data_IF_361010928229
#
_entry.id   IF_361010928229
#
_cell.length_a   1.000
_cell.length_b   1.000
_cell.length_c   1.000
_cell.angle_alpha   90.00
_cell.angle_beta   90.00
_cell.angle_gamma   90.00
#
_symmetry.space_group_name_H-M   'P 1'
#
loop_
_entity.id
_entity.type
_entity.pdbx_description
1 polymer ?
#
# COMPACT_ATOMS: atom_id res chain seq x y z
N UNK A 1 11.03 -11.23 -8.30
CA UNK A 1 11.82 -11.10 -7.22
C UNK A 1 11.42 -9.68 -6.55
N UNK A 2 11.38 -8.59 -7.14
CA UNK A 2 11.48 -7.50 -6.54
C UNK A 2 10.88 -6.96 -5.50
N UNK A 3 9.54 -7.72 -4.85
CA UNK A 3 9.00 -7.20 -3.83
C UNK A 3 9.02 -7.93 -2.22
N UNK A 4 10.32 -9.28 -2.29
CA UNK A 4 10.94 -9.55 -1.41
C UNK A 4 12.15 -8.28 -1.15
N UNK A 5 12.67 -7.76 -2.24
CA UNK A 5 13.79 -6.83 -1.81
C UNK A 5 13.12 -5.48 -1.06
N UNK A 6 12.18 -4.95 -1.65
CA UNK A 6 11.60 -3.81 -0.71
C UNK A 6 11.00 -3.95 -0.05
N UNK A 7 10.72 -5.46 0.42
CA UNK A 7 9.98 -5.64 1.77
C UNK A 7 11.27 -6.15 2.83
N UNK A 8 12.19 -6.24 2.84
CA UNK A 8 13.49 -6.47 3.56
C UNK A 8 14.27 -4.95 3.62
N UNK A 9 14.02 -4.26 2.65
CA UNK A 9 14.46 -2.35 2.65
C UNK A 9 13.82 -1.70 3.76
N UNK A 10 12.42 -2.34 4.15
CA UNK A 10 11.74 -1.77 5.09
C UNK A 10 11.38 -2.28 6.54
N UNK A 11 12.55 -2.92 6.61
CA UNK A 11 12.78 -3.54 7.87
C UNK A 11 13.73 -2.38 8.63
N UNK A 12 13.41 -2.19 9.97
CA UNK A 12 14.24 -0.72 10.41
C UNK A 12 15.84 -1.22 10.63
N UNK A 13 16.08 -2.59 11.07
CA UNK A 13 17.09 -2.96 11.10
C UNK A 13 18.35 -3.15 10.05
N UNK A 14 17.51 -2.96 8.39
CA UNK A 14 18.74 -3.40 7.51
C UNK A 14 18.66 -2.02 6.48
N UNK A 15 17.35 -1.25 6.06
CA UNK A 15 17.15 -0.49 5.17
C UNK A 15 16.14 1.00 6.20
N UNK A 16 16.47 1.73 5.06
CA UNK A 16 15.92 3.40 5.55
C UNK A 16 14.64 3.27 4.86
N UNK A 17 13.00 3.97 5.35
CA UNK A 17 12.40 3.84 4.76
C UNK A 17 12.10 4.58 3.26
N UNK A 18 13.31 5.69 3.12
CA UNK A 18 13.01 6.53 2.30
C UNK A 18 13.92 5.19 1.08
N UNK A 19 14.82 4.71 0.79
CA UNK A 19 15.05 3.87 -0.40
C UNK A 19 13.25 2.29 -0.34
N UNK A 20 13.19 2.24 -0.11
CA UNK A 20 11.63 1.55 -0.28
C UNK A 20 10.63 2.08 -0.89
N UNK A 21 10.45 3.60 -0.57
CA UNK A 21 9.56 4.05 -1.27
C UNK A 21 9.92 4.57 -2.73
N UNK A 22 11.36 4.77 -2.79
CA UNK A 22 11.51 4.62 -4.20
C UNK A 22 11.73 3.60 -5.17
N UNK A 23 12.49 2.32 -4.62
CA UNK A 23 11.92 1.05 -5.00
C UNK A 23 10.55 0.53 -5.61
N UNK A 24 9.16 1.36 -4.77
CA UNK A 24 7.64 1.47 -4.90
C UNK A 24 7.61 2.12 -6.44
N UNK A 25 8.26 3.21 -6.52
CA UNK A 25 8.17 3.88 -7.87
C UNK A 25 8.97 3.15 -9.06
N UNK A 26 10.20 2.66 -8.93
CA UNK A 26 10.87 2.42 -10.03
C UNK A 26 10.33 0.86 -10.44
N UNK A 27 9.56 0.20 -9.38
CA UNK A 27 9.08 -1.55 -9.55
C UNK A 27 7.25 -1.14 -9.89
N UNK A 28 7.05 -0.04 -9.66
CA UNK A 28 5.40 0.08 -9.81
C UNK A 28 5.02 0.02 -11.79
N UNK A 29 5.96 0.08 -12.29
CA UNK A 29 5.14 -0.58 -13.65
C UNK A 29 4.94 -1.84 -14.09
N UNK A 30 5.37 -2.43 -12.86
CA UNK A 30 5.29 -4.21 -12.89
C UNK A 30 4.30 -4.64 -12.77
N UNK A 31 2.84 -4.81 -13.23
CA UNK A 31 1.77 -4.90 -12.71
C UNK A 31 1.80 -6.12 -11.51
N UNK A 32 2.52 -7.00 -11.51
CA UNK A 32 2.56 -8.13 -10.72
C UNK A 32 3.27 -7.18 -9.47
N UNK A 33 3.84 -6.86 -9.14
CA UNK A 33 4.42 -5.68 -8.17
C UNK A 33 2.85 -4.97 -7.55
N UNK A 34 2.85 -4.52 -8.45
CA UNK A 34 1.37 -3.49 -7.60
C UNK A 34 0.29 -4.72 -6.77
N UNK A 35 0.29 -5.77 -7.76
CA UNK A 35 -0.78 -6.71 -7.18
C UNK A 35 -0.65 -6.94 -6.11
N UNK A 36 0.81 -7.70 -5.79
CA UNK A 36 1.61 -8.39 -4.68
C UNK A 36 1.24 -7.24 -3.22
N UNK A 37 2.03 -6.06 -3.47
CA UNK A 37 1.94 -4.91 -2.16
C UNK A 37 0.96 -4.16 -2.46
N UNK A 38 -0.62 -4.03 -3.01
CA UNK A 38 -1.77 -4.20 -2.94
C UNK A 38 -2.40 -5.09 -1.60
N UNK A 39 -2.21 -6.38 -1.80
CA UNK A 39 -2.78 -7.66 -0.96
C UNK A 39 -2.06 -7.64 0.01
N UNK A 40 -0.51 -7.07 0.49
CA UNK A 40 0.25 -6.94 1.48
C UNK A 40 -0.36 -6.17 2.34
N UNK A 41 -0.50 -4.62 1.42
CA UNK A 41 -1.10 -3.26 2.64
C UNK A 41 -1.75 -3.55 3.22
N UNK A 42 -3.13 -4.13 2.25
CA UNK A 42 -4.81 -4.79 2.59
C UNK A 42 -4.67 -5.36 3.89
N UNK A 43 -3.88 -6.39 3.53
CA UNK A 43 -3.66 -7.47 4.77
C UNK A 43 -3.01 -6.72 6.25
N UNK A 44 -1.93 -6.15 6.11
CA UNK A 44 -1.15 -5.70 7.32
C UNK A 44 -2.46 -4.71 7.80
N UNK A 45 -3.37 -3.65 6.74
CA UNK A 45 -4.12 -2.62 7.44
C UNK A 45 -5.54 -3.27 7.94
N UNK A 46 -5.87 -4.40 7.64
CA UNK A 46 -6.89 -5.37 8.48
C UNK A 46 -6.45 -6.29 9.58
N UNK A 47 -5.09 -6.56 9.61
CA UNK A 47 -4.41 -7.17 11.09
C UNK A 47 -4.48 -6.28 11.99
N UNK A 48 -4.26 -4.81 11.69
CA UNK A 48 -3.71 -3.85 12.70
C UNK A 48 -5.55 -3.74 13.15
N UNK A 49 -6.04 -3.88 12.14
CA UNK A 49 -7.72 -3.32 13.00
C UNK A 49 -7.63 -3.72 13.78
N UNK A 50 -7.94 -5.26 13.35
CA UNK A 50 -8.92 -6.28 14.74
C UNK A 50 -7.62 -6.76 15.43
N UNK A 51 -6.05 -6.19 15.59
CA UNK A 51 -5.54 -6.57 16.90
C UNK A 51 -5.80 -5.12 17.63
N UNK A 52 -6.10 -3.75 16.98
CA UNK A 52 -6.13 -3.24 17.98
C UNK A 52 -7.76 -3.16 18.23
N UNK A 53 -8.56 -3.25 17.77
CA UNK A 53 -9.88 -3.78 18.40
C UNK A 53 -10.08 -4.93 19.59
N UNK A 54 -9.03 -5.70 19.22
CA UNK A 54 -9.21 -6.99 19.71
C UNK A 54 -8.30 -6.41 21.61
N UNK A 55 -7.59 -5.39 21.09
CA UNK A 55 -6.57 -4.53 22.50
C UNK A 55 -7.72 -4.23 23.01
N UNK A 56 -9.25 -3.79 22.66
CA UNK A 56 -9.91 -2.28 23.33
C UNK A 56 -10.57 -3.54 24.32
N UNK A 57 -10.64 -4.52 23.79
CA UNK A 57 -11.85 -6.03 24.23
C UNK A 57 -11.07 -6.39 25.66
N UNK A 58 -9.90 -5.83 25.75
CA UNK A 58 -8.35 -6.46 27.16
C UNK A 58 -8.65 -5.54 27.89
N UNK A 59 -8.37 -4.17 27.51
CA UNK A 59 -8.41 -2.87 28.41
C UNK A 59 -9.77 -2.67 28.62
N UNK A 60 -10.86 -3.06 29.46
CA UNK A 60 -12.21 -3.38 30.39
C UNK A 60 -12.50 -2.05 31.38
N UNK A 61 -10.95 -1.31 31.54
CA UNK A 61 -11.09 -0.09 32.39
C UNK A 61 -11.09 1.45 31.49
N UNK A 62 -11.21 1.47 30.40
CA UNK A 62 -11.59 3.02 29.92
C UNK A 62 -12.49 2.55 29.17
N UNK A 63 -13.58 3.84 29.69
CA UNK A 63 -14.88 3.68 29.34
C UNK A 63 -15.27 4.38 27.48
N UNK A 64 -14.01 4.41 27.59
CA UNK A 64 -14.13 5.25 26.12
C UNK A 64 -12.99 4.24 25.36
N UNK A 65 -13.41 3.38 24.62
CA UNK A 65 -11.82 2.72 23.79
C UNK A 65 -11.90 3.46 22.22
N UNK A 66 -11.62 4.26 21.90
CA UNK A 66 -11.66 4.51 20.70
C UNK A 66 -9.88 4.34 20.12
N UNK A 67 -9.94 4.18 18.88
CA UNK A 67 -8.55 4.03 18.00
C UNK A 67 -7.62 4.91 18.23
N UNK A 68 -8.43 6.61 18.58
CA UNK A 68 -7.57 7.56 18.33
C UNK A 68 -7.04 7.38 20.36
N UNK A 69 -7.61 7.24 21.07
CA UNK A 69 -7.52 7.30 22.76
C UNK A 69 -6.13 5.99 22.62
N UNK A 70 -6.52 4.60 21.91
CA UNK A 70 -5.33 3.70 21.55
C UNK A 70 -3.63 4.55 20.94
N UNK A 71 -3.84 5.03 20.31
CA UNK A 71 -2.79 6.04 19.17
C UNK A 71 -2.30 7.14 20.12
N UNK A 72 -2.96 8.06 20.94
CA UNK A 72 -2.95 9.04 21.91
C UNK A 72 -2.06 9.09 23.05
N UNK A 73 -2.21 7.74 24.02
CA UNK A 73 -2.52 7.98 25.57
C UNK A 73 -1.77 6.22 25.43
N UNK A 74 -2.02 5.40 25.06
CA UNK A 74 -0.87 4.09 24.77
C UNK A 74 0.14 4.03 23.65
N UNK A 75 0.62 4.99 23.08
CA UNK A 75 1.53 5.17 21.99
C UNK A 75 1.88 4.00 21.01
N UNK A 76 0.93 3.42 21.23
CA UNK A 76 0.95 2.10 20.05
C UNK A 76 0.71 2.55 18.66
N UNK A 77 1.77 2.97 17.72
CA UNK A 77 1.89 3.47 16.67
C UNK A 77 1.65 2.53 15.90
N UNK A 78 1.23 1.50 15.83
CA UNK A 78 0.33 0.62 15.42
C UNK A 78 -0.84 0.61 14.81
N UNK A 79 -1.72 1.18 16.24
CA UNK A 79 -3.19 1.75 16.18
C UNK A 79 -3.39 3.33 15.17
N UNK A 80 -2.78 3.75 15.62
CA UNK A 80 -2.53 5.30 14.64
C UNK A 80 -3.13 5.37 13.32
N UNK A 81 -4.01 4.77 12.61
CA UNK A 81 -4.47 4.38 11.21
C UNK A 81 -6.05 5.16 11.62
N UNK A 82 -5.96 6.19 10.07
CA UNK A 82 -6.94 6.75 9.73
C UNK A 82 -8.10 5.63 9.98
N UNK A 83 -9.46 6.03 10.08
CA UNK A 83 -10.70 5.57 9.69
C UNK A 83 -10.78 4.80 8.19
N UNK A 84 -10.38 5.38 7.64
CA UNK A 84 -10.16 5.43 6.04
C UNK A 84 -8.91 4.80 5.37
N UNK A 85 -8.05 3.81 5.57
CA UNK A 85 -6.95 3.68 5.44
C UNK A 85 -6.41 3.27 3.67
N UNK A 86 -7.24 2.72 3.43
CA UNK A 86 -7.59 1.85 2.17
C UNK A 86 -7.53 2.29 0.70
N UNK A 87 -7.91 3.40 0.91
CA UNK A 87 -7.93 4.28 -0.59
C UNK A 87 -7.38 5.43 -0.25
N UNK A 88 -6.24 5.81 0.73
CA UNK A 88 -5.46 6.46 0.87
C UNK A 88 -4.38 6.71 -0.14
N UNK A 89 -3.27 8.06 -0.44
CA UNK A 89 -2.44 7.74 -1.48
C UNK A 89 -1.13 7.84 -0.65
N UNK A 90 -0.66 7.76 0.71
CA UNK A 90 0.48 7.69 1.30
C UNK A 90 -0.37 6.15 2.28
N UNK A 91 1.37 5.53 1.86
CA UNK A 91 1.13 3.94 2.69
C UNK A 91 0.81 4.23 3.85
N UNK A 92 -0.57 3.43 4.74
CA UNK A 92 -0.69 1.79 4.02
C UNK A 92 -1.84 2.24 3.09
N UNK A 93 -1.94 3.08 2.58
CA UNK A 93 -2.82 3.13 1.18
C UNK A 93 -2.85 2.19 -0.06
N UNK A 94 -3.64 2.15 -0.99
CA UNK A 94 -3.63 1.41 -2.39
C UNK A 94 -3.75 2.16 -3.25
N UNK A 95 -3.83 3.78 -3.38
CA UNK A 95 -4.60 4.46 -4.11
C UNK A 95 -3.33 4.75 -5.25
N UNK A 96 -1.94 4.63 -4.48
CA UNK A 96 -1.36 5.01 -6.07
C UNK A 96 -1.36 3.78 -6.61
N UNK A 97 -0.77 2.42 -6.22
CA UNK A 97 -0.84 1.30 -6.95
C UNK A 97 -2.11 1.25 -8.10
N UNK A 98 -3.06 1.48 -7.28
CA UNK A 98 -4.57 1.47 -8.36
C UNK A 98 -4.27 2.24 -9.53
N UNK A 99 -3.10 3.25 -9.37
CA UNK A 99 -3.18 4.56 -10.57
C UNK A 99 -2.21 4.23 -11.41
N UNK A 100 -1.32 3.55 -10.88
CA UNK A 100 -0.59 2.99 -11.44
C UNK A 100 -0.45 2.06 -12.26
N UNK A 101 -1.55 0.93 -11.98
CA UNK A 101 -2.16 -0.08 -12.48
C UNK A 101 -3.04 0.26 -14.02
N UNK A 102 -3.90 1.58 -13.50
CA UNK A 102 -4.90 2.13 -14.86
C UNK A 102 -4.13 2.78 -15.32
N UNK A 103 -2.43 3.06 -15.42
CA UNK A 103 -1.79 3.80 -16.15
C UNK A 103 -1.05 3.24 -17.10
N UNK A 104 -0.59 1.88 -16.55
CA UNK A 104 0.40 0.87 -17.32
C UNK A 104 -0.83 0.31 -18.38
N UNK A 105 -2.14 -0.10 -17.74
CA UNK A 105 -2.98 -0.58 -18.63
C UNK A 105 -3.57 0.18 -19.83
N UNK A 106 -3.53 1.92 -19.52
CA UNK A 106 -3.88 2.33 -20.47
C UNK A 106 -2.91 3.08 -21.56
N UNK A 107 -1.40 2.83 -21.38
CA UNK A 107 -0.31 2.42 -22.17
C UNK A 107 -0.18 1.70 -23.08
N UNK A 108 -0.16 0.23 -22.61
CA UNK A 108 -0.10 -0.83 -22.95
C UNK A 108 -1.43 -0.62 -24.48
N UNK A 109 -2.57 -0.41 -23.82
CA UNK A 109 -3.51 -0.55 -24.66
C UNK A 109 -3.56 0.36 -26.12
N UNK A 110 -2.87 1.96 -25.42
CA UNK A 110 -2.65 2.72 -26.78
C UNK A 110 -1.42 1.79 -27.66
N UNK A 111 -0.83 1.34 -27.00
CA UNK A 111 0.54 0.76 -27.77
C UNK A 111 -0.41 -0.17 -28.96
N UNK A 112 -0.85 -0.80 -28.17
CA UNK A 112 -1.73 -2.14 -28.99
C UNK A 112 -2.47 -1.42 -30.31
N UNK A 113 -3.06 -0.47 -30.15
CA UNK A 113 -4.09 0.30 -31.02
C UNK A 113 -3.17 1.18 -32.10
N UNK A 114 -1.79 0.90 -31.64
CA UNK A 114 -0.81 2.13 -32.91
C UNK A 114 -0.39 0.75 -33.57
N UNK A 115 -0.34 -0.04 -33.25
CA UNK A 115 0.35 -1.11 -33.89
C UNK A 115 -1.09 -1.94 -34.97
N UNK A 116 -1.95 -2.51 -34.19
CA UNK A 116 -2.81 -2.97 -34.70
C UNK A 116 -4.02 -1.91 -36.16
N UNK A 117 -3.98 -0.31 -35.36
CA UNK A 117 -4.28 -0.13 -36.62
C UNK A 117 -3.47 0.67 -37.95
N UNK A 118 -1.98 -0.03 -37.72
CA UNK A 118 -1.08 -0.27 -38.70
C UNK A 118 -0.61 1.81 -38.96
N UNK A 119 -0.86 2.61 -37.98
CA UNK A 119 -0.79 3.98 -38.05
C UNK A 119 0.39 4.31 -38.68
N UNK A 120 1.75 3.55 -38.12
CA UNK A 120 3.04 3.60 -38.60
C UNK A 120 3.53 3.25 -40.19
N UNK A 121 2.31 2.21 -40.22
CA UNK A 121 2.70 1.28 -41.77
C UNK A 121 2.26 2.34 -42.82
N UNK A 122 1.30 3.00 -42.60
CA UNK A 122 0.20 4.07 -43.53
C UNK A 122 1.44 5.43 -43.96
N UNK A 123 2.12 5.57 -42.86
CA UNK A 123 3.33 6.94 -43.59
C UNK A 123 4.80 6.78 -44.07
#
# INVERSE_FOLDING_TARGET
MPFLITEVLRLPEVGSPFYASIFDWVFAPLPIYCMSRSFRDMTVSSFSLLACDSLCGQYVNMDNCTRDTLCHKLNISVCCIDDDPFLSWSEPGIGRYLFMMTLVGAVAFAVLLIKEYEIINKV
#
